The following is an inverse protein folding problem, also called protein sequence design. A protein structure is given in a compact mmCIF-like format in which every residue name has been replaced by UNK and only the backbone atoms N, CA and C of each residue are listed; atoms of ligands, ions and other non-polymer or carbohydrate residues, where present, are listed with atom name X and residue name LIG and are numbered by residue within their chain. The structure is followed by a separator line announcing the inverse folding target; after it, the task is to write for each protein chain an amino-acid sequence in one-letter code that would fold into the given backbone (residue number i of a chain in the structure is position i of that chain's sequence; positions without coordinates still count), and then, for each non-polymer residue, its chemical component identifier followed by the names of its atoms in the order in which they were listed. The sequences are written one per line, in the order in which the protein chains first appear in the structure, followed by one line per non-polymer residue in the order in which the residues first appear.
data_IF_927930636086
#
_entry.id   IF_927930636086
#
_cell.length_a   1.000
_cell.length_b   1.000
_cell.length_c   1.000
_cell.angle_alpha   90.00
_cell.angle_beta   90.00
_cell.angle_gamma   90.00
#
_symmetry.space_group_name_H-M   'P 1'
#
loop_
_entity.id
_entity.type
_entity.pdbx_description
1 polymer ?
#
# COMPACT_ATOMS: atom_id res chain seq x y z
N UNK A 1 -13.19 -22.06 1.49
CA UNK A 1 -12.52 -21.35 1.48
C UNK A 1 -12.74 -20.01 2.22
N UNK A 2 -11.53 -18.89 2.62
CA UNK A 2 -12.07 -17.73 3.15
C UNK A 2 -12.68 -16.88 2.62
N UNK A 3 -13.67 -15.90 2.85
CA UNK A 3 -14.04 -14.77 2.34
C UNK A 3 -12.71 -13.56 2.62
N UNK A 4 -12.53 -12.62 1.60
CA UNK A 4 -11.56 -11.99 2.04
C UNK A 4 -11.71 -10.31 2.21
N UNK A 5 -11.43 -9.83 3.51
CA UNK A 5 -11.52 -9.04 3.91
C UNK A 5 -11.30 -7.88 3.55
N UNK A 6 -10.80 -7.36 2.61
CA UNK A 6 -10.50 -5.72 2.03
C UNK A 6 -10.76 -4.54 2.92
N UNK A 7 -9.70 -3.86 2.43
CA UNK A 7 -9.73 -2.66 3.29
C UNK A 7 -10.85 -1.85 2.79
N UNK A 8 -11.18 -0.58 3.22
CA UNK A 8 -12.56 0.06 2.47
C UNK A 8 -12.07 0.95 1.57
N UNK A 9 -10.98 1.44 1.91
CA UNK A 9 -9.68 1.86 0.24
C UNK A 9 -9.86 0.99 -0.60
N UNK A 10 -9.64 -0.29 -0.70
CA UNK A 10 -9.38 -1.64 -1.83
C UNK A 10 -10.77 -2.02 -2.34
N UNK A 11 -10.73 -2.65 -3.49
CA UNK A 11 -11.68 -2.79 -4.32
C UNK A 11 -11.20 -4.16 -5.08
N UNK A 12 -11.93 -4.95 -5.43
CA UNK A 12 -10.71 -6.17 -6.38
C UNK A 12 -12.20 -6.29 -7.34
N UNK A 13 -11.30 -6.28 -8.67
CA UNK A 13 -11.25 -6.23 -9.96
C UNK A 13 -11.73 -7.59 -10.42
N UNK A 14 -11.03 -8.54 -10.03
CA UNK A 14 -11.05 -9.70 -10.41
C UNK A 14 -9.82 -10.61 -9.58
N UNK A 15 -9.76 -11.97 -9.37
CA UNK A 15 -8.76 -12.70 -8.60
C UNK A 15 -7.06 -11.65 -9.30
N UNK A 16 -6.65 -11.94 -8.48
CA UNK A 16 -5.19 -11.08 -8.29
C UNK A 16 -5.19 -9.88 -8.82
N UNK A 17 -6.67 -9.02 -8.82
CA UNK A 17 -5.95 -7.69 -9.54
C UNK A 17 -7.26 -7.02 -8.72
N UNK A 18 -6.25 -5.97 -7.40
CA UNK A 18 -7.13 -4.79 -6.60
C UNK A 18 -6.63 -3.82 -6.88
N UNK A 19 -7.64 -3.21 -7.44
CA UNK A 19 -7.48 -1.07 -7.35
C UNK A 19 -7.70 -0.42 -6.05
N UNK A 20 -7.08 0.18 -5.52
CA UNK A 20 -6.38 0.60 -4.22
C UNK A 20 -7.07 2.34 -4.27
N UNK A 21 -7.69 3.15 -3.36
CA UNK A 21 -8.13 4.43 -3.63
C UNK A 21 -7.38 5.51 -3.16
N UNK A 22 -6.07 6.20 -3.82
CA UNK A 22 -5.18 6.85 -3.52
C UNK A 22 -5.72 8.13 -2.61
N UNK A 23 -6.55 9.05 -2.32
CA UNK A 23 -7.09 9.62 -1.99
C UNK A 23 -7.47 9.29 -0.07
N UNK A 24 -7.37 8.03 -0.01
CA UNK A 24 -8.05 7.38 1.39
C UNK A 24 -6.82 6.86 1.82
N UNK A 25 -5.94 5.60 1.07
CA UNK A 25 -5.09 4.77 1.68
C UNK A 25 -3.59 5.71 2.10
N UNK A 26 -3.13 6.69 1.23
CA UNK A 26 -2.22 7.33 1.59
C UNK A 26 -2.37 8.09 2.96
N UNK A 27 -3.44 8.80 3.09
CA UNK A 27 -3.61 9.58 4.54
C UNK A 27 -3.81 8.39 5.90
N UNK A 28 -4.62 7.83 5.69
CA UNK A 28 -4.30 6.30 6.08
C UNK A 28 -3.09 5.88 6.55
N UNK A 29 -2.51 5.36 5.72
CA UNK A 29 -1.37 4.90 5.90
C UNK A 29 0.10 5.99 6.45
N UNK A 30 -0.07 7.53 6.30
CA UNK A 30 0.81 8.12 6.74
C UNK A 30 0.49 8.48 7.96
N UNK A 31 -0.59 8.76 8.68
CA UNK A 31 -1.19 8.88 9.93
C UNK A 31 -0.93 8.01 11.12
N UNK A 32 -0.58 6.27 10.34
CA UNK A 32 -0.45 5.08 11.14
C UNK A 32 1.47 5.25 11.25
N UNK A 33 2.27 5.61 9.92
CA UNK A 33 3.07 5.73 9.96
C UNK A 33 3.84 7.30 11.14
N UNK A 34 2.90 7.93 11.47
CA UNK A 34 3.20 8.79 12.35
C UNK A 34 3.77 10.04 11.38
N UNK A 35 3.81 10.30 10.45
CA UNK A 35 4.04 11.40 9.15
C UNK A 35 3.51 12.44 9.38
N UNK A 36 3.35 13.53 9.81
CA UNK A 36 2.91 14.77 9.75
C UNK A 36 2.55 15.35 8.00
N UNK A 37 2.08 16.65 7.81
CA UNK A 37 1.93 16.74 6.14
C UNK A 37 3.22 17.20 5.74
N UNK A 38 3.91 17.80 6.16
CA UNK A 38 4.86 19.51 6.12
C UNK A 38 5.88 18.13 5.61
N UNK A 39 6.42 16.62 6.08
CA UNK A 39 7.44 15.71 6.37
C UNK A 39 6.78 15.01 5.31
N UNK A 40 5.92 15.07 4.61
CA UNK A 40 5.95 13.88 3.17
C UNK A 40 6.66 14.18 2.34
N UNK A 41 7.33 12.87 1.90
CA UNK A 41 8.44 12.86 0.55
C UNK A 41 8.06 11.84 0.11
N UNK A 42 8.49 11.53 -1.17
CA UNK A 42 8.64 10.21 -1.88
C UNK A 42 9.02 9.00 -0.99
N UNK A 43 9.52 9.07 0.27
CA UNK A 43 9.97 7.65 1.02
C UNK A 43 8.94 7.41 1.82
N UNK A 44 8.70 8.75 2.37
CA UNK A 44 6.91 8.22 3.08
C UNK A 44 5.56 7.26 2.18
N UNK A 45 5.81 8.07 1.10
CA UNK A 45 5.10 7.28 0.43
C UNK A 45 4.96 6.05 -0.77
N UNK A 46 5.99 5.66 -0.55
CA UNK A 46 6.74 4.38 -0.88
C UNK A 46 6.25 3.15 0.22
N UNK A 47 7.01 4.03 1.78
CA UNK A 47 6.67 3.31 2.60
C UNK A 47 5.01 2.75 2.88
N UNK A 48 4.33 3.92 2.76
CA UNK A 48 2.55 3.53 2.52
C UNK A 48 1.97 2.45 1.65
N UNK A 49 2.40 2.74 0.30
CA UNK A 49 2.01 2.16 -0.49
C UNK A 49 2.83 0.65 -0.73
N UNK A 50 3.80 0.03 0.03
CA UNK A 50 4.25 -1.29 0.62
C UNK A 50 3.12 -1.73 1.86
N UNK A 51 3.00 -0.74 2.51
CA UNK A 51 2.05 -1.17 3.78
C UNK A 51 0.82 -1.44 3.40
N UNK A 52 0.22 -0.44 2.45
CA UNK A 52 -1.17 -1.10 1.54
C UNK A 52 -1.14 -2.58 1.12
N UNK A 53 0.00 -2.58 0.13
CA UNK A 53 0.42 -4.07 -0.69
C UNK A 53 0.00 -4.89 0.54
N UNK A 54 0.69 -5.05 1.24
CA UNK A 54 0.81 -6.29 2.18
C UNK A 54 -0.75 -6.32 2.98
N UNK A 55 -1.00 -4.92 3.65
CA UNK A 55 -2.71 -5.12 4.21
C UNK A 55 -3.54 -6.22 2.89
N UNK A 56 -3.20 -5.70 1.41
CA UNK A 56 -4.13 -6.52 0.71
C UNK A 56 -3.41 -7.56 0.32
N UNK A 57 -2.56 -8.20 0.36
CA UNK A 57 -1.54 -9.42 -0.38
C UNK A 57 -2.27 -10.39 1.30
N UNK A 58 -2.00 -10.05 2.47
CA UNK A 58 -2.87 -10.29 3.75
C UNK A 58 -4.41 -11.15 3.98
N UNK A 59 -4.79 -9.92 3.15
CA UNK A 59 -6.81 -9.98 3.28
C UNK A 59 -6.91 -11.27 2.11
N UNK A 60 -6.20 -10.98 0.97
CA UNK A 60 -6.69 -12.13 0.11
C UNK A 60 -5.74 -13.25 0.15
N UNK A 61 -5.09 -13.65 0.86
CA UNK A 61 -4.44 -14.86 0.81
C UNK A 61 -5.03 -16.11 1.42
N UNK A 62 -5.67 -16.75 0.65
CA UNK A 62 -5.69 -18.56 1.05
C UNK A 62 -7.77 -18.09 0.17
N UNK A 63 -7.85 -16.88 0.01
CA UNK A 63 -9.32 -16.67 -0.47
C UNK A 63 -9.35 -16.98 -1.86
N UNK A 64 -10.34 -16.72 -2.88
CA UNK A 64 -10.88 -16.88 -4.27
C UNK A 64 -10.28 -15.65 -5.05
N UNK A 65 -9.78 -14.33 -4.19
CA UNK A 65 -9.25 -13.28 -4.63
C UNK A 65 -7.59 -13.46 -4.76
N UNK A 66 -6.84 -14.69 -4.43
CA UNK A 66 -5.64 -15.05 -5.21
C UNK A 66 -5.48 -14.85 -6.29
N UNK A 67 -4.04 -14.80 -7.09
CA UNK A 67 -3.66 -14.59 -8.15
C UNK A 67 -4.09 -16.54 -8.81
N UNK A 68 -4.16 -16.70 -9.53
CA UNK A 68 -3.94 -17.98 -10.00
C UNK A 68 -2.49 -18.52 -10.31
N UNK A 69 -2.29 -20.21 -10.01
CA UNK A 69 -1.23 -20.53 -9.60
C UNK A 69 -0.23 -19.87 -10.81
N UNK A 70 1.11 -19.18 -10.61
CA UNK A 70 2.09 -18.99 -11.00
C UNK A 70 1.74 -16.95 -12.13
N UNK A 71 0.22 -16.78 -11.24
CA UNK A 71 0.13 -15.41 -11.84
C UNK A 71 0.77 -14.20 -10.62
N UNK A 72 0.54 -13.35 -11.04
CA UNK A 72 0.66 -12.47 -9.86
C UNK A 72 0.18 -11.09 -9.10
N UNK A 73 -0.11 -10.69 -8.14
CA UNK A 73 -0.75 -9.91 -7.66
C UNK A 73 -0.43 -8.76 -8.30
N UNK A 74 -1.55 -7.98 -8.92
CA UNK A 74 -1.58 -6.63 -9.44
C UNK A 74 -2.16 -5.55 -8.52
N UNK A 75 -1.93 -4.71 -8.45
CA UNK A 75 -2.22 -3.42 -7.71
C UNK A 75 -2.53 -2.20 -8.63
N UNK A 76 -3.85 -1.51 -8.97
CA UNK A 76 -3.68 -0.76 -9.48
C UNK A 76 -4.28 0.82 -8.57
N UNK A 77 -3.43 1.86 -8.35
CA UNK A 77 -3.54 2.85 -7.55
C UNK A 77 -4.55 3.90 -8.81
N UNK A 78 -5.49 4.18 -7.62
CA UNK A 78 -6.82 5.20 -8.44
C UNK A 78 -6.47 6.19 -7.84
N UNK A 79 -5.73 7.12 -8.68
CA UNK A 79 -6.04 8.81 -7.77
C UNK A 79 -7.16 9.35 -8.83
N UNK A 80 -8.15 9.50 -8.12
CA UNK A 80 -9.15 10.30 -8.60
C UNK A 80 -8.92 11.83 -8.61
N UNK A 81 -8.15 12.95 -8.40
CA UNK A 81 -7.72 13.93 -8.54
C UNK A 81 -6.73 13.85 -9.65
N UNK A 82 -7.05 14.13 -10.65
CA UNK A 82 -6.64 13.88 -12.16
C UNK A 82 -6.06 14.91 -12.35
N UNK A 83 -6.40 15.84 -12.25
CA UNK A 83 -5.93 17.35 -12.26
C UNK A 83 -4.56 18.17 -11.60
N UNK A 84 -4.33 17.30 -10.82
CA UNK A 84 -3.22 17.54 -9.96
C UNK A 84 -2.37 16.74 -9.52
N UNK A 85 -2.82 15.12 -9.67
CA UNK A 85 -1.86 14.20 -9.30
C UNK A 85 -1.55 13.80 -8.03
N UNK A 86 -2.00 14.50 -6.92
CA UNK A 86 -1.53 14.91 -5.44
C UNK A 86 -0.70 13.85 -5.12
N UNK A 87 -1.15 12.67 -5.11
CA UNK A 87 -0.09 11.76 -4.71
C UNK A 87 0.93 10.84 -5.80
N UNK A 88 1.08 11.55 -6.75
CA UNK A 88 1.81 11.17 -7.61
C UNK A 88 3.15 11.68 -7.05
N UNK A 89 4.42 10.39 -7.05
CA UNK A 89 5.55 10.79 -6.01
C UNK A 89 6.59 11.86 -6.86
N UNK A 90 6.45 12.44 -7.96
CA UNK A 90 7.32 13.47 -8.48
C UNK A 90 6.75 14.41 -8.37
N UNK A 91 5.71 14.86 -7.21
CA UNK A 91 5.12 15.92 -6.71
C UNK A 91 5.90 16.18 -5.16
N UNK A 92 6.83 15.01 -4.73
CA UNK A 92 7.68 15.22 -3.48
C UNK A 92 8.72 15.45 -3.69
N UNK A 93 9.28 15.77 -2.54
CA UNK A 93 10.97 15.73 -2.50
C UNK A 93 11.38 14.08 -2.35
N UNK A 94 12.57 14.02 -2.66
CA UNK A 94 13.32 12.40 -2.09
C UNK A 94 13.87 12.57 -0.61
N UNK A 95 13.13 11.83 -0.27
CA UNK A 95 13.27 11.18 1.33
C UNK A 95 14.69 10.70 1.72
N UNK A 96 14.88 10.28 2.81
CA UNK A 96 16.21 10.01 3.46
C UNK A 96 16.60 8.43 2.75
N UNK A 97 16.00 7.83 1.95
CA UNK A 97 16.60 6.92 1.16
C UNK A 97 15.04 6.36 0.42
N UNK A 98 14.57 6.75 -0.38
CA UNK A 98 13.57 6.48 -1.37
C UNK A 98 14.01 4.54 -1.77
N UNK A 99 14.81 4.46 -2.14
CA UNK A 99 15.43 2.81 -2.59
C UNK A 99 15.44 2.01 -1.49
N UNK A 100 15.25 2.08 -0.26
CA UNK A 100 15.36 1.37 0.91
C UNK A 100 13.71 1.33 1.35
N UNK A 101 12.69 2.10 0.98
CA UNK A 101 11.13 1.83 1.29
C UNK A 101 11.03 1.04 -0.61
N UNK A 102 11.77 1.08 -1.40
CA UNK A 102 11.03 0.31 -2.79
C UNK A 102 11.78 -1.01 -2.42
N UNK A 103 12.80 -1.48 -2.00
CA UNK A 103 13.52 -2.58 -1.48
C UNK A 103 12.64 -3.10 -0.79
N UNK A 104 11.53 -2.50 0.39
CA UNK A 104 10.52 -3.06 0.91
C UNK A 104 10.65 -3.46 2.53
N UNK A 105 12.13 -3.34 2.69
CA UNK A 105 12.96 -3.61 4.15
C UNK A 105 12.26 -2.53 4.85
N UNK A 106 12.59 -1.49 4.87
CA UNK A 106 11.88 -0.66 6.39
C UNK A 106 10.15 -0.85 6.05
N UNK A 107 9.52 -0.94 4.70
CA UNK A 107 8.59 -0.79 4.74
C UNK A 107 7.65 -1.86 5.75
N UNK A 108 8.42 -3.12 5.35
CA UNK A 108 8.20 -4.38 6.39
C UNK A 108 7.93 -4.01 7.87
N UNK A 109 9.41 -3.58 8.59
CA UNK A 109 9.65 -3.09 10.02
C UNK A 109 8.57 -2.54 10.44
N UNK A 110 8.06 -1.13 9.34
CA UNK A 110 6.80 -0.27 9.86
C UNK A 110 5.63 -0.95 10.29
N UNK A 111 5.48 -1.57 8.89
CA UNK A 111 4.22 -2.37 8.93
C UNK A 111 3.56 -3.41 10.02
N UNK A 112 4.82 -4.28 10.23
CA UNK A 112 4.56 -5.60 11.48
C UNK A 112 4.74 -4.54 12.75
N UNK A 113 5.62 -3.51 12.89
CA UNK A 113 5.10 -2.64 14.00
C UNK A 113 3.65 -2.19 14.18
N UNK A 114 3.17 -1.82 13.49
CA UNK A 114 1.70 -0.92 13.29
C UNK A 114 0.68 -2.28 13.43
N UNK A 115 0.86 -3.37 12.63
CA UNK A 115 -0.07 -4.39 12.72
C UNK A 115 0.09 -5.46 13.41
N UNK A 116 1.32 -5.59 14.31
CA UNK A 116 1.66 -6.29 15.12
C UNK A 116 1.62 -7.69 14.56
N UNK A 117 2.09 -8.22 13.57
CA UNK A 117 2.93 -9.48 12.78
C UNK A 117 4.01 -10.05 13.06
N UNK A 118 3.86 -10.84 13.94
CA UNK A 118 5.08 -11.84 14.20
C UNK A 118 5.76 -12.07 13.09
N UNK A 119 7.80 -11.85 13.84
CA UNK A 119 8.37 -12.27 13.07
C UNK A 119 8.48 -14.03 12.53
N UNK A 120 8.08 -13.73 11.06
CA UNK A 120 8.34 -15.34 10.20
C UNK A 120 9.87 -15.72 10.19
#
# INVERSE_FOLDING_TARGET
MKTAQLPAWAKALAPGKIEIQASVFYPEWLALLGVAEKDINQYWLECAFQCAKMDIQFAVAGTELMPSPGGALVILVKDDDKVTGRWAQKNYPEGKGVDAATRGKEAREHYRRIRQVPSI
#
